data_IF_108350646635
#
_entry.id   IF_108350646635
#
_cell.length_a   1.000
_cell.length_b   1.000
_cell.length_c   1.000
_cell.angle_alpha   90.00
_cell.angle_beta   90.00
_cell.angle_gamma   90.00
#
_symmetry.space_group_name_H-M   'P 1'
#
loop_
_entity.id
_entity.type
_entity.pdbx_description
1 polymer ?
#
# COMPACT_ATOMS: atom_id res chain seq x y z
N UNK A 1 8.43 -5.42 2.64
CA UNK A 1 7.29 -5.77 2.12
C UNK A 1 6.57 -6.47 2.38
N UNK A 2 5.40 -6.63 2.73
CA UNK A 2 4.95 -8.05 2.81
C UNK A 2 4.22 -8.08 1.06
N UNK A 3 2.92 -7.35 0.69
CA UNK A 3 2.59 -7.41 -0.27
C UNK A 3 1.94 -6.03 -0.50
N UNK A 4 1.94 -5.87 -1.87
CA UNK A 4 1.32 -4.58 -2.61
C UNK A 4 0.51 -5.02 -3.47
N UNK A 5 -0.65 -4.19 -3.65
CA UNK A 5 -1.63 -4.21 -4.82
C UNK A 5 -1.17 -2.61 -5.85
N UNK A 6 -0.95 -2.90 -7.06
CA UNK A 6 -1.50 -1.77 -7.69
C UNK A 6 -2.39 -1.75 -9.20
N UNK A 7 -3.27 -0.77 -8.75
CA UNK A 7 -5.02 -0.95 -9.65
C UNK A 7 -4.69 0.53 -10.18
N UNK A 8 -5.28 0.78 -11.69
CA UNK A 8 -5.80 1.67 -11.51
C UNK A 8 -7.13 2.52 -11.00
N UNK A 9 -7.75 3.53 -10.38
CA UNK A 9 -8.75 4.14 -9.90
C UNK A 9 -9.45 5.20 -10.60
N UNK A 10 -10.46 5.49 -11.19
CA UNK A 10 -11.24 6.22 -11.59
C UNK A 10 -12.05 7.46 -10.73
N UNK A 11 -10.61 8.65 -10.93
CA UNK A 11 -11.33 10.04 -10.12
C UNK A 11 -12.88 10.07 -10.19
N UNK A 12 -13.26 10.86 -9.20
CA UNK A 12 -14.40 11.09 -9.54
C UNK A 12 -14.34 12.22 -10.20
N UNK A 13 -15.66 12.22 -10.81
CA UNK A 13 -16.01 13.59 -11.79
C UNK A 13 -14.85 14.15 -13.22
N UNK A 14 -14.47 12.79 -13.29
CA UNK A 14 -13.38 13.02 -14.61
C UNK A 14 -13.13 11.85 -15.12
N UNK A 15 -12.83 11.87 -16.39
CA UNK A 15 -12.42 10.84 -17.24
C UNK A 15 -11.29 9.96 -17.38
N UNK A 16 -10.14 10.38 -16.10
CA UNK A 16 -9.53 10.12 -16.09
C UNK A 16 -8.94 8.49 -14.65
N UNK A 17 -8.17 7.87 -15.34
CA UNK A 17 -7.46 7.29 -14.34
C UNK A 17 -6.55 7.29 -13.20
N UNK A 18 -6.05 6.85 -12.33
CA UNK A 18 -5.26 7.20 -11.64
C UNK A 18 -4.54 6.08 -10.78
N UNK A 19 -3.01 5.82 -10.99
CA UNK A 19 -2.32 4.78 -10.58
C UNK A 19 -2.67 4.78 -8.79
N UNK A 20 -3.05 4.27 -8.61
CA UNK A 20 -3.08 4.17 -7.09
C UNK A 20 -2.37 2.60 -6.60
N UNK A 21 -1.54 2.45 -5.47
CA UNK A 21 -1.05 1.35 -4.81
C UNK A 21 -1.37 1.09 -3.22
N UNK A 22 -1.56 0.15 -2.92
CA UNK A 22 -1.83 -0.61 -1.53
C UNK A 22 -0.87 -1.09 -1.29
N UNK A 23 -0.35 -1.07 -0.13
CA UNK A 23 0.81 -1.48 0.59
C UNK A 23 0.37 -2.08 1.90
N UNK A 24 0.98 -3.41 1.98
CA UNK A 24 0.78 -4.02 3.46
C UNK A 24 2.30 -4.34 4.05
N UNK A 25 2.63 -3.42 5.02
CA UNK A 25 4.32 -3.27 5.86
C UNK A 25 3.99 -5.32 6.02
N UNK A 26 5.54 -5.69 6.29
CA UNK A 26 5.90 -7.04 6.81
C UNK A 26 5.53 -6.38 8.34
N UNK A 27 4.61 -7.01 9.26
CA UNK A 27 3.94 -6.67 10.72
C UNK A 27 5.35 -7.31 11.56
N UNK A 28 5.66 -8.49 11.10
CA UNK A 28 6.40 -9.64 12.10
C UNK A 28 7.96 -9.40 11.31
N UNK A 29 8.21 -8.29 10.88
CA UNK A 29 9.27 -7.42 10.68
C UNK A 29 9.48 -6.66 11.44
N UNK A 30 8.62 -5.61 11.68
CA UNK A 30 7.92 -4.66 12.81
C UNK A 30 8.31 -5.05 14.39
N UNK A 31 7.35 -6.11 14.43
CA UNK A 31 7.71 -7.23 15.59
C UNK A 31 8.98 -7.90 16.15
N UNK A 32 9.50 -8.04 15.56
CA UNK A 32 11.05 -8.15 15.20
C UNK A 32 12.43 -7.46 16.00
N UNK A 33 12.17 -6.16 14.85
CA UNK A 33 12.79 -5.24 15.52
C UNK A 33 12.17 -4.21 16.35
N UNK A 34 11.30 -4.53 16.92
CA UNK A 34 10.87 -3.92 18.16
C UNK A 34 11.02 -4.75 19.09
N UNK A 35 11.23 -6.47 19.21
CA UNK A 35 11.98 -7.00 20.26
C UNK A 35 13.73 -6.65 20.28
N UNK A 36 13.99 -6.64 19.27
CA UNK A 36 15.71 -6.16 20.05
C UNK A 36 15.96 -4.68 20.20
N UNK A 37 14.54 -3.60 20.08
CA UNK A 37 14.84 -2.72 20.55
C UNK A 37 14.45 -2.18 21.91
N UNK A 38 13.60 -3.32 22.51
CA UNK A 38 13.16 -3.53 23.68
C UNK A 38 11.86 -2.27 23.90
N UNK A 39 11.28 -1.89 22.33
CA UNK A 39 10.16 -0.76 22.44
C UNK A 39 9.39 -1.12 20.81
N UNK A 40 8.21 -1.53 21.20
CA UNK A 40 7.60 -1.32 20.24
C UNK A 40 7.46 0.08 19.15
N UNK A 41 7.23 -0.02 18.13
CA UNK A 41 6.90 0.61 16.77
C UNK A 41 5.22 1.37 17.07
N UNK A 42 5.22 2.71 17.55
CA UNK A 42 3.86 2.88 16.81
C UNK A 42 3.07 2.61 15.18
N UNK A 43 2.06 2.69 15.11
CA UNK A 43 1.81 2.98 13.79
C UNK A 43 1.97 3.90 12.71
N UNK A 44 2.24 5.27 13.55
CA UNK A 44 2.98 6.91 12.60
C UNK A 44 4.23 5.70 12.12
N UNK A 45 5.34 5.69 13.18
CA UNK A 45 6.53 5.19 13.08
C UNK A 45 6.52 3.92 11.56
N UNK A 46 5.96 3.28 11.92
CA UNK A 46 5.78 1.91 10.61
C UNK A 46 5.25 2.42 9.38
N UNK A 47 4.32 3.89 9.59
CA UNK A 47 3.96 4.15 8.25
C UNK A 47 4.38 5.07 7.75
N UNK A 48 5.18 6.09 8.67
CA UNK A 48 6.83 6.32 8.31
C UNK A 48 7.78 6.03 7.30
N UNK A 49 7.88 4.92 8.04
CA UNK A 49 9.10 3.96 7.66
C UNK A 49 8.93 3.57 6.30
N UNK A 50 7.70 2.93 5.95
CA UNK A 50 6.80 2.36 4.80
C UNK A 50 6.71 3.17 3.97
N UNK A 51 6.45 4.37 3.97
CA UNK A 51 6.15 5.30 3.19
C UNK A 51 7.46 5.35 2.28
N UNK A 52 8.47 5.80 3.37
CA UNK A 52 9.83 6.18 3.26
C UNK A 52 9.97 4.94 1.87
N UNK A 53 10.38 3.53 2.13
CA UNK A 53 10.45 2.94 1.20
C UNK A 53 9.89 3.18 -0.09
N UNK A 54 8.44 3.04 -0.15
CA UNK A 54 7.69 2.87 -1.10
C UNK A 54 7.98 4.15 -1.64
N UNK A 55 8.30 5.39 -1.25
CA UNK A 55 9.00 6.38 -2.04
C UNK A 55 10.29 6.40 -2.94
N UNK A 56 10.73 5.57 -2.54
CA UNK A 56 12.11 5.44 -2.90
C UNK A 56 11.99 4.47 -3.81
N UNK A 57 11.12 3.38 -4.19
CA UNK A 57 10.42 2.40 -4.27
C UNK A 57 10.19 3.15 -5.90
N UNK A 58 9.11 3.27 -5.78
CA UNK A 58 8.45 4.59 -7.11
C UNK A 58 9.60 5.88 -7.40
N UNK A 59 10.53 6.12 -6.74
CA UNK A 59 11.10 7.24 -7.37
C UNK A 59 11.96 6.52 -8.47
N UNK A 60 12.03 5.95 -8.78
CA UNK A 60 13.16 5.05 -9.94
C UNK A 60 11.94 4.14 -10.86
N UNK A 61 10.76 4.61 -10.66
CA UNK A 61 9.49 4.37 -12.06
C UNK A 61 9.39 5.56 -13.18
N UNK A 62 9.16 5.23 -14.03
CA UNK A 62 8.68 6.31 -15.23
C UNK A 62 7.61 6.99 -14.51
N UNK A 63 7.55 8.10 -14.79
CA UNK A 63 6.55 9.16 -14.33
C UNK A 63 4.85 8.18 -14.53
N UNK A 64 4.55 8.02 -15.93
CA UNK A 64 3.53 7.70 -16.44
C UNK A 64 2.69 6.54 -16.00
N UNK A 65 3.78 5.59 -15.06
CA UNK A 65 3.55 4.37 -14.31
C UNK A 65 3.79 4.52 -12.51
N UNK A 66 4.08 5.56 -12.27
CA UNK A 66 4.21 5.90 -11.12
C UNK A 66 2.83 5.97 -10.53
N UNK A 67 2.60 5.37 -9.31
CA UNK A 67 1.39 5.67 -8.45
C UNK A 67 1.27 7.03 -8.00
N UNK A 68 0.42 7.79 -8.09
CA UNK A 68 0.61 9.12 -8.16
C UNK A 68 -0.08 9.27 -6.38
N UNK A 69 -0.98 8.71 -5.95
CA UNK A 69 -1.31 7.89 -4.56
C UNK A 69 -0.83 6.53 -4.19
N UNK A 70 -0.92 5.99 -2.73
CA UNK A 70 -0.87 5.11 -1.53
C UNK A 70 -1.22 5.03 -1.12
N UNK A 71 -2.17 4.30 -0.35
CA UNK A 71 -2.24 3.45 0.99
C UNK A 71 -1.02 2.71 2.19
N UNK A 72 -1.12 2.90 2.89
CA UNK A 72 -0.48 1.95 3.64
C UNK A 72 -1.46 0.89 4.26
N UNK A 73 -1.72 -0.20 4.84
CA UNK A 73 -2.96 -1.35 5.24
C UNK A 73 -2.24 -1.90 6.38
N UNK A 74 -2.98 -2.18 6.85
CA UNK A 74 -2.53 -3.25 8.45
C UNK A 74 -2.64 -4.55 8.42
N UNK A 75 -4.06 -4.35 7.42
CA UNK A 75 -4.74 -5.58 7.18
C UNK A 75 -3.85 -6.31 6.18
N UNK A 76 -4.21 -7.77 6.08
CA UNK A 76 -3.87 -8.35 4.34
C UNK A 76 -4.69 -8.42 3.71
N UNK A 77 -4.41 -8.49 2.41
CA UNK A 77 -5.41 -8.67 1.35
C UNK A 77 -6.22 -10.18 1.57
N UNK A 78 -7.60 -9.80 1.15
CA UNK A 78 -8.33 -10.92 0.40
C UNK A 78 -7.82 -11.46 0.31
N UNK A 79 -7.70 -13.08 0.32
CA UNK A 79 -7.23 -14.46 -0.55
C UNK A 79 -8.52 -15.37 -0.78
N UNK A 80 -7.94 -15.90 -2.42
CA UNK A 80 -8.72 -17.38 -3.07
C UNK A 80 -8.05 -18.42 -1.38
N UNK A 81 -8.95 -19.75 -1.69
CA UNK A 81 -8.41 -20.82 -1.32
C UNK A 81 -7.16 -20.96 -1.43
N UNK A 82 -6.59 -20.42 -2.69
CA UNK A 82 -5.65 -20.83 -3.74
C UNK A 82 -4.33 -19.67 -3.26
N UNK A 83 -4.59 -18.98 -2.21
CA UNK A 83 -3.65 -17.73 -1.60
C UNK A 83 -3.30 -16.60 -2.66
N UNK A 84 -4.14 -16.20 -3.19
CA UNK A 84 -4.39 -15.62 -4.60
C UNK A 84 -4.92 -14.36 -4.29
N UNK A 85 -4.36 -13.18 -4.45
CA UNK A 85 -5.11 -11.70 -3.93
C UNK A 85 -6.78 -11.27 -4.88
N UNK A 86 -7.69 -11.49 -4.32
CA UNK A 86 -9.25 -11.25 -4.61
C UNK A 86 -8.96 -9.51 -5.24
N UNK A 87 -8.30 -9.36 -6.45
CA UNK A 87 -7.95 -8.33 -6.85
C UNK A 87 -9.47 -7.31 -7.01
N UNK A 88 -10.97 -8.39 -7.43
CA UNK A 88 -11.77 -7.58 -7.41
C UNK A 88 -12.58 -6.64 -6.27
N UNK A 89 -12.16 -6.91 -5.46
CA UNK A 89 -12.75 -6.29 -4.12
C UNK A 89 -11.93 -4.51 -3.84
N UNK A 90 -10.79 -4.74 -4.68
CA UNK A 90 -9.94 -3.76 -4.05
C UNK A 90 -10.46 -2.16 -5.82
N UNK A 91 -10.87 -2.92 -6.83
CA UNK A 91 -11.55 -2.33 -7.47
C UNK A 91 -12.70 -1.13 -7.65
N UNK A 92 -13.23 -1.61 -7.01
CA UNK A 92 -14.27 -0.46 -6.62
C UNK A 92 -14.15 0.76 -6.24
N UNK A 93 -13.40 1.02 -5.11
CA UNK A 93 -13.38 1.91 -4.19
C UNK A 93 -13.15 3.54 -6.05
N UNK A 94 -13.98 4.07 -5.91
CA UNK A 94 -13.83 5.57 -6.43
C UNK A 94 -13.02 6.31 -5.41
N UNK A 95 -11.87 6.75 -6.08
CA UNK A 95 -11.33 8.04 -5.36
C UNK A 95 -12.39 8.75 -5.35
N UNK A 96 -12.83 9.21 -3.38
CA UNK A 96 -13.04 10.69 -3.99
C UNK A 96 -12.73 11.50 -2.99
N UNK A 97 -11.97 12.50 -4.48
CA UNK A 97 -11.81 14.00 -4.00
C UNK A 97 -12.23 14.77 -2.52
N UNK A 98 -11.38 14.83 -1.65
CA UNK A 98 -11.95 15.58 -0.25
C UNK A 98 -11.21 16.52 -0.38
#
# INVERSE_FOLDING_TARGET
MLESLVIGKPIANTTSEEVYAMVVPNKEYFDEQAQLRGRAFTEEEIEAKVREEVEAAIANIADYKRPKRFEIRFEEFEKTSTKKIKRFLYKQHVISLS
#
